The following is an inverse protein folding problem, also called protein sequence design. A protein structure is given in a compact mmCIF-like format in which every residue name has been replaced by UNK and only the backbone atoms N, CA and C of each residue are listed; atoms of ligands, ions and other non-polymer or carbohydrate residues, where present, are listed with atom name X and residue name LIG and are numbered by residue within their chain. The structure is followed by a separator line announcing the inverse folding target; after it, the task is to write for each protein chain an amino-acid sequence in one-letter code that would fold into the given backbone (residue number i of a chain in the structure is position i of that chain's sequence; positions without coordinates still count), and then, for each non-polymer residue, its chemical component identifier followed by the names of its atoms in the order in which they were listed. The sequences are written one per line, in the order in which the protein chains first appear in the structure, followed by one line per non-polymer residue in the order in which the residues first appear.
data_IF_138979111510
#
_entry.id   IF_138979111510
#
_cell.length_a   1.000
_cell.length_b   1.000
_cell.length_c   1.000
_cell.angle_alpha   90.00
_cell.angle_beta   90.00
_cell.angle_gamma   90.00
#
_symmetry.space_group_name_H-M   'P 1'
#
loop_
_entity.id
_entity.type
_entity.pdbx_description
1 polymer ?
#
# COMPACT_ATOMS: atom_id res chain seq x y z
N UNK A 1 35.40 6.87 -23.02
CA UNK A 1 34.17 6.70 -23.40
C UNK A 1 33.18 6.60 -22.14
N UNK A 2 33.61 5.26 -21.27
CA UNK A 2 33.13 4.72 -19.80
C UNK A 2 33.31 6.23 -18.97
N UNK A 3 34.60 6.58 -18.60
CA UNK A 3 34.45 7.78 -18.07
C UNK A 3 33.73 8.75 -18.09
N UNK A 4 33.07 9.52 -19.20
CA UNK A 4 32.59 10.51 -20.11
C UNK A 4 31.31 10.18 -19.15
N UNK A 5 30.79 8.80 -19.45
CA UNK A 5 29.61 8.18 -18.96
C UNK A 5 29.42 8.48 -17.60
N UNK A 6 30.06 8.10 -16.75
CA UNK A 6 30.42 7.83 -15.10
C UNK A 6 30.51 9.64 -14.46
N UNK A 7 31.13 10.47 -15.29
CA UNK A 7 30.74 11.87 -14.69
C UNK A 7 29.91 12.46 -14.84
N UNK A 8 28.92 12.40 -16.39
CA UNK A 8 27.53 12.58 -16.43
C UNK A 8 26.50 12.15 -15.11
N UNK A 9 26.79 10.81 -15.02
CA UNK A 9 26.01 10.22 -14.07
C UNK A 9 26.40 10.76 -12.74
N UNK A 10 27.58 10.81 -12.30
CA UNK A 10 27.79 11.84 -10.98
C UNK A 10 27.28 13.20 -11.35
N UNK A 11 27.36 13.54 -12.08
CA UNK A 11 26.99 15.07 -11.97
C UNK A 11 25.18 15.29 -12.33
N UNK A 12 24.92 14.38 -12.19
CA UNK A 12 23.48 14.23 -12.40
C UNK A 12 22.98 13.96 -10.57
N UNK A 13 23.54 12.49 -10.45
CA UNK A 13 23.10 12.22 -9.07
C UNK A 13 22.82 13.36 -7.94
N UNK A 14 24.11 14.55 -8.08
CA UNK A 14 23.68 15.72 -7.60
C UNK A 14 22.95 16.61 -7.32
N UNK A 15 22.42 16.79 -8.87
CA UNK A 15 20.84 17.54 -9.29
C UNK A 15 20.07 17.74 -8.28
N UNK A 16 19.22 18.37 -7.67
CA UNK A 16 17.70 18.79 -7.07
C UNK A 16 17.13 18.95 -7.82
N UNK A 17 15.84 17.94 -7.74
CA UNK A 17 14.77 17.80 -8.30
C UNK A 17 13.67 19.15 -9.01
N UNK A 18 14.11 20.13 -8.29
CA UNK A 18 13.65 21.37 -9.03
C UNK A 18 14.76 21.74 -10.54
N UNK A 19 15.64 21.84 -10.03
CA UNK A 19 16.65 21.97 -11.11
C UNK A 19 15.91 20.87 -12.52
N UNK A 20 15.91 19.56 -12.42
CA UNK A 20 15.55 18.41 -13.46
C UNK A 20 14.16 18.70 -13.58
N UNK A 21 13.39 19.54 -12.98
CA UNK A 21 12.05 19.94 -14.07
C UNK A 21 11.77 20.99 -14.42
N UNK A 22 13.28 22.27 -14.21
CA UNK A 22 13.06 23.24 -15.22
C UNK A 22 13.89 23.39 -16.07
N UNK A 23 14.89 22.27 -16.44
CA UNK A 23 15.44 21.77 -17.69
C UNK A 23 14.78 20.95 -18.64
N UNK A 24 13.74 20.33 -17.94
CA UNK A 24 13.05 19.82 -18.32
C UNK A 24 11.61 20.80 -19.13
N UNK A 25 11.35 22.04 -18.80
CA UNK A 25 10.33 22.55 -18.50
C UNK A 25 11.18 24.05 -20.15
N UNK A 26 12.17 23.92 -19.99
CA UNK A 26 13.20 24.93 -20.61
C UNK A 26 13.84 24.21 -21.81
N UNK A 27 13.74 23.01 -22.51
CA UNK A 27 14.49 22.14 -22.74
C UNK A 27 13.71 22.78 -24.25
N UNK A 28 15.06 22.86 -25.56
CA UNK A 28 14.72 23.23 -26.52
C UNK A 28 14.22 22.51 -27.61
N UNK A 29 14.25 21.05 -27.12
CA UNK A 29 13.30 20.37 -28.34
C UNK A 29 12.89 18.71 -27.49
N UNK A 30 12.03 18.45 -27.88
CA UNK A 30 11.38 17.57 -27.80
C UNK A 30 12.13 15.94 -27.37
N UNK A 31 13.43 15.79 -28.28
CA UNK A 31 14.29 14.98 -28.04
C UNK A 31 15.26 15.48 -26.65
N UNK A 32 15.54 16.63 -26.22
CA UNK A 32 15.89 16.87 -25.16
C UNK A 32 15.38 16.84 -23.97
N UNK A 33 13.90 16.86 -23.82
CA UNK A 33 12.53 16.28 -23.18
C UNK A 33 12.73 14.95 -22.42
N UNK A 34 12.89 13.84 -24.16
CA UNK A 34 13.07 12.84 -23.55
C UNK A 34 14.41 12.29 -23.45
N UNK A 35 15.74 12.90 -23.39
CA UNK A 35 16.75 12.75 -23.14
C UNK A 35 16.64 12.65 -21.36
N UNK A 36 16.13 14.42 -20.87
CA UNK A 36 16.28 13.98 -19.67
C UNK A 36 15.43 13.56 -18.58
N UNK A 37 14.04 13.12 -19.32
CA UNK A 37 13.69 12.09 -18.51
C UNK A 37 14.03 10.85 -18.91
N UNK A 38 14.92 10.38 -19.54
CA UNK A 38 15.26 8.78 -19.30
C UNK A 38 16.21 8.51 -18.42
N UNK A 39 16.81 9.56 -18.17
CA UNK A 39 18.25 10.39 -17.06
C UNK A 39 17.42 9.99 -15.68
N UNK A 40 16.51 11.13 -15.84
CA UNK A 40 16.03 10.57 -14.28
C UNK A 40 15.18 9.28 -14.02
N UNK A 41 14.69 8.60 -15.23
CA UNK A 41 14.35 7.22 -14.75
C UNK A 41 15.01 6.52 -14.63
N UNK A 42 16.50 6.24 -15.46
CA UNK A 42 17.61 5.39 -14.70
C UNK A 42 18.33 6.00 -14.00
N UNK A 43 18.03 6.85 -13.45
CA UNK A 43 18.42 7.25 -11.83
C UNK A 43 17.43 6.36 -10.66
N UNK A 44 16.04 6.83 -10.56
CA UNK A 44 15.23 6.55 -9.77
C UNK A 44 15.47 4.72 -9.96
N UNK A 45 15.38 4.35 -11.11
CA UNK A 45 15.86 2.55 -10.99
C UNK A 45 17.05 2.08 -10.50
N UNK A 46 18.36 2.77 -10.64
CA UNK A 46 19.50 2.36 -10.11
C UNK A 46 19.57 2.79 -8.45
N UNK A 47 18.46 3.78 -7.83
CA UNK A 47 18.42 3.90 -6.57
C UNK A 47 18.55 2.77 -5.74
N UNK A 48 19.15 2.79 -4.99
CA UNK A 48 20.02 1.45 -3.61
C UNK A 48 18.52 1.66 -2.77
N UNK A 49 17.46 2.39 -3.04
CA UNK A 49 16.07 1.92 -1.98
C UNK A 49 15.66 1.31 -2.85
N UNK A 50 15.91 0.26 -3.06
CA UNK A 50 15.28 -1.15 -3.66
C UNK A 50 14.24 -1.53 -2.92
N UNK A 51 12.96 -2.39 -3.45
CA UNK A 51 11.77 -3.40 -3.04
C UNK A 51 12.68 -4.27 -2.00
N UNK A 52 12.12 -3.75 -0.77
CA UNK A 52 12.66 -5.09 0.36
C UNK A 52 11.05 -5.38 1.31
N UNK A 53 11.02 -6.96 1.14
CA UNK A 53 9.88 -7.38 2.12
C UNK A 53 10.89 -7.93 3.06
N UNK A 54 9.96 -8.35 4.19
CA UNK A 54 10.61 -9.38 4.79
C UNK A 54 9.64 -9.98 6.04
N UNK A 55 9.68 -10.84 6.71
CA UNK A 55 8.72 -11.59 7.58
C UNK A 55 9.00 -10.52 8.94
N UNK A 56 7.56 -10.11 9.13
CA UNK A 56 7.32 -9.11 10.85
C UNK A 56 6.70 -10.59 11.22
N UNK A 57 6.78 -10.59 13.06
CA UNK A 57 6.60 -11.23 14.35
C UNK A 57 5.57 -10.59 15.24
N UNK A 58 5.00 -11.12 15.54
CA UNK A 58 4.20 -10.34 16.76
C UNK A 58 4.22 -11.55 17.85
N UNK A 59 5.13 -10.65 18.61
CA UNK A 59 5.80 -11.60 19.55
C UNK A 59 5.08 -11.37 21.26
N UNK A 60 4.91 -12.24 22.13
CA UNK A 60 4.72 -11.90 23.52
C UNK A 60 5.66 -13.11 24.24
N UNK A 61 5.61 -12.47 25.13
CA UNK A 61 6.83 -13.92 26.13
C UNK A 61 6.03 -14.19 27.36
N UNK A 62 5.47 -15.58 27.32
CA UNK A 62 4.87 -15.82 28.83
C UNK A 62 5.77 -15.76 29.93
N UNK A 63 5.53 -15.30 31.28
CA UNK A 63 5.79 -15.53 32.37
C UNK A 63 6.37 -16.44 32.80
N UNK A 64 7.61 -16.51 33.46
CA UNK A 64 8.12 -17.59 33.65
C UNK A 64 7.33 -18.57 35.08
N UNK A 65 7.05 -18.34 35.60
CA UNK A 65 5.84 -18.28 36.91
C UNK A 65 4.83 -19.32 35.86
N UNK A 66 4.42 -19.39 34.63
CA UNK A 66 3.17 -19.80 34.41
C UNK A 66 3.62 -20.85 33.13
N UNK A 67 5.22 -20.88 32.96
CA UNK A 67 5.19 -21.40 31.28
C UNK A 67 4.80 -22.98 31.67
N UNK A 68 4.76 -23.26 33.13
CA UNK A 68 4.48 -25.06 33.42
C UNK A 68 2.71 -25.55 33.73
N UNK A 69 2.37 -24.49 33.29
CA UNK A 69 0.76 -24.11 33.80
C UNK A 69 -0.08 -24.39 32.50
N UNK A 70 -1.26 -25.19 32.09
CA UNK A 70 -1.68 -26.18 30.64
C UNK A 70 -1.67 -24.07 30.27
N UNK A 71 -2.43 -23.29 31.42
CA UNK A 71 -2.79 -22.14 29.90
C UNK A 71 -1.57 -21.03 29.93
N UNK A 72 -0.29 -21.35 30.27
CA UNK A 72 0.64 -20.79 29.80
C UNK A 72 1.55 -21.62 28.83
N UNK A 73 1.27 -22.95 28.71
CA UNK A 73 1.89 -23.96 27.70
C UNK A 73 0.98 -23.08 26.42
N UNK A 74 -0.33 -22.90 26.40
CA UNK A 74 -1.80 -23.19 25.50
C UNK A 74 -1.27 -21.52 24.59
N UNK A 75 -0.90 -20.86 25.71
CA UNK A 75 -0.24 -19.38 24.95
C UNK A 75 0.58 -19.35 24.33
N UNK A 76 1.96 -19.86 25.11
CA UNK A 76 3.26 -20.61 24.33
C UNK A 76 3.63 -21.23 22.70
N UNK A 77 2.40 -21.69 22.77
CA UNK A 77 1.92 -22.35 21.09
C UNK A 77 1.94 -21.42 19.99
N UNK A 78 1.23 -20.09 20.55
CA UNK A 78 1.00 -18.92 20.05
C UNK A 78 1.74 -17.62 20.71
N UNK A 79 2.88 -17.79 21.24
CA UNK A 79 3.80 -17.31 21.03
C UNK A 79 4.62 -15.81 20.22
N UNK A 80 4.39 -15.96 18.92
CA UNK A 80 4.81 -15.99 17.66
C UNK A 80 4.34 -15.91 16.59
N UNK A 81 4.31 -15.05 16.00
CA UNK A 81 2.66 -15.51 14.65
C UNK A 81 4.02 -14.26 14.12
N UNK A 82 3.92 -15.14 12.59
CA UNK A 82 5.21 -14.41 11.59
C UNK A 82 4.21 -14.15 10.23
N UNK A 83 3.99 -13.25 9.53
CA UNK A 83 3.45 -12.60 8.59
C UNK A 83 4.48 -11.77 7.78
N UNK A 84 4.24 -11.67 6.31
CA UNK A 84 4.83 -10.74 5.41
C UNK A 84 4.64 -9.38 5.52
N UNK A 85 6.02 -8.41 5.81
CA UNK A 85 5.85 -7.13 5.50
C UNK A 85 6.34 -6.75 4.30
N UNK A 86 7.06 -5.27 4.20
CA UNK A 86 8.07 -4.57 3.45
C UNK A 86 8.54 -3.43 3.93
N UNK A 87 9.31 -2.54 3.60
CA UNK A 87 10.44 -1.72 3.85
C UNK A 87 9.62 -0.54 3.65
N UNK A 88 8.34 0.37 4.45
CA UNK A 88 7.52 1.10 3.92
C UNK A 88 8.14 2.82 3.86
N UNK A 89 9.88 2.98 4.98
CA UNK A 89 10.24 3.99 5.38
C UNK A 89 10.92 3.77 4.65
N UNK A 90 11.75 4.77 4.18
CA UNK A 90 13.42 5.20 4.30
C UNK A 90 13.62 6.10 5.34
N UNK A 91 15.12 6.26 5.21
CA UNK A 91 15.85 7.11 6.66
C UNK A 91 16.41 7.98 5.44
N UNK A 92 16.39 7.88 4.07
CA UNK A 92 17.09 8.56 2.96
C UNK A 92 16.36 10.30 2.93
N UNK A 93 16.70 11.09 3.17
CA UNK A 93 16.03 12.39 2.78
C UNK A 93 15.95 12.83 0.95
N UNK A 94 17.35 12.37 0.39
CA UNK A 94 17.15 12.73 -1.13
C UNK A 94 15.28 12.13 -2.00
N UNK A 95 15.53 12.98 -2.55
CA UNK A 95 14.78 12.95 -3.73
C UNK A 95 14.35 11.73 -4.37
N UNK A 96 15.33 10.50 -4.91
CA UNK A 96 15.13 9.77 -6.00
C UNK A 96 15.13 8.27 -4.51
N UNK A 97 15.53 8.51 -3.80
CA UNK A 97 15.07 7.29 -2.39
C UNK A 97 13.80 8.05 -2.18
N UNK A 98 13.29 8.64 -1.60
CA UNK A 98 11.66 9.16 -1.26
C UNK A 98 10.72 8.90 -2.75
N UNK A 99 10.76 9.27 -3.65
CA UNK A 99 10.03 8.70 -4.69
C UNK A 99 9.98 7.48 -5.31
N UNK A 100 11.20 6.78 -5.18
CA UNK A 100 11.31 5.58 -5.23
C UNK A 100 10.77 4.70 -4.05
N UNK A 101 10.55 5.33 -2.66
CA UNK A 101 9.81 4.65 -1.80
C UNK A 101 8.52 4.87 -2.01
N UNK A 102 8.02 5.44 -2.30
CA UNK A 102 6.77 5.93 -2.73
C UNK A 102 6.19 4.69 -4.09
N UNK A 103 6.94 4.75 -4.88
CA UNK A 103 7.00 4.00 -6.17
C UNK A 103 6.98 2.13 -5.76
N UNK A 104 7.52 2.03 -4.89
CA UNK A 104 7.92 0.49 -3.99
C UNK A 104 6.61 0.31 -2.49
N UNK A 105 5.85 1.66 -2.31
CA UNK A 105 4.86 0.92 -1.66
C UNK A 105 3.75 1.06 -2.30
N UNK A 106 3.58 1.23 -3.60
CA UNK A 106 2.14 1.43 -4.30
C UNK A 106 2.48 -0.13 -4.84
N UNK A 107 3.01 -0.07 -5.11
CA UNK A 107 3.49 -1.71 -5.52
C UNK A 107 3.41 -2.69 -4.63
N UNK A 108 3.65 -2.16 -3.50
CA UNK A 108 3.46 -3.60 -2.27
C UNK A 108 2.14 -3.71 -1.26
N UNK A 109 1.54 -2.10 -2.14
CA UNK A 109 0.16 -1.94 -1.66
C UNK A 109 -0.79 -3.05 -2.62
N UNK A 110 -0.98 -2.70 -4.25
CA UNK A 110 -1.63 -3.27 -4.86
C UNK A 110 -1.42 -4.36 -5.72
N UNK A 111 -0.52 -5.00 -5.53
CA UNK A 111 -0.08 -6.02 -6.80
C UNK A 111 1.04 -6.98 -6.04
N UNK A 112 1.54 -6.93 -4.85
CA UNK A 112 2.14 -7.57 -4.37
C UNK A 112 0.97 -8.44 -3.13
N UNK A 113 0.90 -10.03 -3.84
CA UNK A 113 -0.17 -10.79 -3.25
C UNK A 113 -0.14 -11.78 -1.40
N UNK A 114 1.47 -11.43 -1.67
CA UNK A 114 1.93 -11.78 0.00
C UNK A 114 1.95 -10.90 0.74
N UNK A 115 1.73 -9.54 0.79
CA UNK A 115 1.66 -8.17 1.61
C UNK A 115 0.25 -7.96 1.70
N UNK A 116 -0.66 -8.32 2.86
CA UNK A 116 -1.85 -7.61 3.80
C UNK A 116 -1.45 -6.42 4.69
N UNK A 117 -1.95 -5.50 3.84
CA UNK A 117 -2.08 -4.23 4.66
C UNK A 117 -3.43 -4.10 5.56
N UNK A 118 -4.01 -4.45 5.65
CA UNK A 118 -5.38 -4.50 6.18
C UNK A 118 -5.78 -4.83 7.38
N UNK A 119 -6.29 -3.32 8.16
CA UNK A 119 -6.07 -3.09 9.82
C UNK A 119 -6.90 -4.79 10.63
N UNK A 120 -7.87 -5.23 10.03
CA UNK A 120 -9.00 -6.18 10.32
C UNK A 120 -7.71 -7.55 10.49
N UNK A 121 -6.62 -7.67 9.58
CA UNK A 121 -6.43 -9.14 9.04
C UNK A 121 -5.14 -8.63 10.23
N UNK A 122 -4.43 -7.10 10.64
CA UNK A 122 -3.09 -7.36 11.57
C UNK A 122 -3.74 -7.55 13.21
N UNK A 123 -5.45 -7.03 13.17
CA UNK A 123 -5.68 -7.20 14.74
C UNK A 123 -6.01 -8.70 14.86
N UNK A 124 -6.75 -9.85 14.06
CA UNK A 124 -6.73 -11.16 14.23
C UNK A 124 -5.46 -11.93 14.32
N UNK A 125 -4.39 -11.18 13.55
CA UNK A 125 -3.29 -11.94 13.69
C UNK A 125 -2.97 -11.78 15.63
N UNK A 126 -3.34 -10.24 15.93
CA UNK A 126 -2.83 -10.12 17.27
C UNK A 126 -3.50 -10.39 18.15
N UNK A 127 -4.44 -11.23 18.37
CA UNK A 127 -5.39 -11.81 18.64
C UNK A 127 -4.55 -12.75 20.20
N UNK A 128 -3.45 -13.56 20.00
CA UNK A 128 -2.91 -14.20 20.99
C UNK A 128 -2.49 -13.32 21.61
N UNK A 129 -1.77 -12.36 21.10
CA UNK A 129 -0.79 -11.86 22.66
C UNK A 129 -2.16 -10.97 23.09
N UNK A 130 -2.82 -10.29 22.46
CA UNK A 130 -3.84 -9.60 23.22
C UNK A 130 -5.20 -10.51 24.24
N UNK A 131 -4.78 -11.69 24.40
CA UNK A 131 -5.84 -12.54 25.06
C UNK A 131 -4.76 -13.04 25.95
N UNK A 132 -4.01 -12.91 25.54
CA UNK A 132 -2.36 -13.60 26.92
C UNK A 132 -2.42 -11.96 27.89
N UNK A 133 -2.40 -10.80 27.58
CA UNK A 133 -2.44 -9.56 28.52
C UNK A 133 -3.52 -9.50 28.87
N UNK A 134 -4.51 -9.97 28.41
CA UNK A 134 -6.31 -9.97 29.13
C UNK A 134 -6.21 -10.91 30.31
N UNK A 135 -5.59 -11.93 30.32
CA UNK A 135 -5.77 -13.13 31.23
C UNK A 135 -4.71 -12.86 31.83
N UNK A 136 -3.92 -12.24 31.35
CA UNK A 136 -2.60 -11.71 32.99
C UNK A 136 -3.29 -10.23 33.74
N UNK A 137 -3.76 -9.53 33.15
CA UNK A 137 -4.10 -8.59 34.30
C UNK A 137 -5.77 -8.90 35.07
N UNK A 138 -6.22 -10.29 35.00
CA UNK A 138 -6.83 -10.66 36.07
C UNK A 138 -8.39 -11.00 35.40
N UNK A 139 -8.49 -10.32 34.09
CA UNK A 139 -9.94 -10.84 33.20
C UNK A 139 -10.23 -12.37 33.25
N UNK A 140 -10.95 -12.87 33.87
CA UNK A 140 -11.47 -14.29 34.38
C UNK A 140 -12.02 -14.55 32.75
N UNK A 141 -11.46 -15.33 31.95
CA UNK A 141 -11.92 -16.15 30.98
C UNK A 141 -11.07 -17.56 31.27
N UNK A 142 -12.12 -18.17 30.63
CA UNK A 142 -11.57 -19.47 30.57
C UNK A 142 -10.36 -20.00 29.55
N UNK A 143 -9.28 -20.66 30.23
CA UNK A 143 -8.06 -20.69 28.83
C UNK A 143 -8.25 -21.86 27.57
N UNK A 144 -9.62 -22.84 27.90
CA UNK A 144 -10.03 -23.60 27.11
C UNK A 144 -10.73 -22.42 25.96
N UNK A 145 -11.53 -21.57 26.10
CA UNK A 145 -12.32 -20.61 25.82
C UNK A 145 -10.89 -19.49 24.91
N UNK A 146 -10.30 -19.23 25.36
CA UNK A 146 -8.83 -18.52 24.62
C UNK A 146 -8.69 -19.16 23.76
N UNK A 147 -7.76 -20.30 23.97
CA UNK A 147 -7.66 -21.37 22.46
C UNK A 147 -8.67 -21.18 21.29
N UNK A 148 -9.91 -21.26 21.74
CA UNK A 148 -11.09 -21.28 20.61
C UNK A 148 -10.73 -20.14 20.00
N UNK A 149 -11.03 -18.90 20.94
CA UNK A 149 -10.72 -18.16 20.43
C UNK A 149 -9.82 -17.06 19.66
N UNK A 150 -8.92 -17.74 19.70
CA UNK A 150 -7.28 -17.83 19.08
C UNK A 150 -7.63 -18.46 18.03
N UNK A 151 -7.91 -19.80 17.92
CA UNK A 151 -8.09 -20.74 16.44
C UNK A 151 -9.06 -19.78 15.56
N UNK A 152 -10.18 -19.64 16.07
CA UNK A 152 -11.47 -18.81 15.53
C UNK A 152 -10.70 -17.85 14.34
N UNK A 153 -10.22 -16.87 15.55
CA UNK A 153 -9.12 -15.71 14.79
C UNK A 153 -8.38 -16.05 13.62
N UNK A 154 -7.63 -17.01 14.32
CA UNK A 154 -6.48 -17.49 12.95
C UNK A 154 -7.48 -18.25 10.98
N UNK A 155 -8.56 -18.70 11.70
CA UNK A 155 -9.22 -18.92 10.29
C UNK A 155 -9.89 -17.82 9.74
N UNK A 156 -10.32 -17.04 10.76
CA UNK A 156 -10.73 -15.69 9.99
C UNK A 156 -9.51 -14.57 9.39
N UNK A 157 -8.61 -14.72 9.69
CA UNK A 157 -7.05 -14.05 9.19
C UNK A 157 -6.58 -15.17 7.98
N UNK A 158 -6.82 -15.99 7.60
CA UNK A 158 -6.71 -17.16 6.70
C UNK A 158 -8.16 -16.61 5.62
N UNK A 159 -9.05 -16.93 6.19
CA UNK A 159 -10.52 -16.14 5.20
C UNK A 159 -9.85 -14.86 4.66
N UNK A 160 -9.54 -13.22 5.40
CA UNK A 160 -9.07 -12.12 5.02
C UNK A 160 -7.70 -12.30 4.27
N UNK A 161 -6.71 -13.19 4.63
CA UNK A 161 -5.49 -13.13 3.84
C UNK A 161 -5.97 -13.25 2.00
N UNK A 162 -6.88 -14.63 1.77
CA UNK A 162 -7.35 -15.08 0.62
C UNK A 162 -7.92 -13.87 -0.14
N UNK A 163 -9.18 -13.45 0.86
CA UNK A 163 -10.04 -12.03 0.01
C UNK A 163 -9.05 -10.82 -0.51
N UNK A 164 -8.07 -10.48 0.39
CA UNK A 164 -7.01 -9.23 0.18
C UNK A 164 -6.48 -9.66 -0.66
N UNK A 165 -5.50 -11.28 -0.94
CA UNK A 165 -4.53 -11.45 -1.91
C UNK A 165 -5.42 -11.68 -2.95
N UNK A 166 -6.56 -11.68 -3.67
CA UNK A 166 -7.27 -11.62 -5.06
C UNK A 166 -7.50 -10.56 -5.24
N UNK A 167 -8.01 -9.79 -4.25
CA UNK A 167 -7.94 -8.23 -4.53
C UNK A 167 -7.09 -7.32 -5.16
N UNK A 168 -5.85 -8.07 -4.84
CA UNK A 168 -4.84 -7.09 -5.67
C UNK A 168 -4.82 -7.57 -7.06
N UNK A 169 -4.18 -6.50 -7.97
CA UNK A 169 -4.07 -6.27 -9.28
C UNK A 169 -2.95 -7.09 -9.90
N UNK A 170 -3.13 -7.81 -11.28
CA UNK A 170 -2.21 -8.68 -11.56
C UNK A 170 -1.00 -7.78 -12.58
N UNK A 171 -0.23 -7.59 -12.15
CA UNK A 171 0.98 -7.14 -13.29
C UNK A 171 2.65 -7.62 -13.21
N UNK A 172 3.28 -7.64 -13.71
CA UNK A 172 4.13 -8.01 -13.26
C UNK A 172 5.06 -6.86 -12.92
N UNK A 173 6.63 -6.96 -12.21
CA UNK A 173 7.12 -5.96 -11.64
C UNK A 173 7.78 -5.02 -12.99
N UNK A 174 8.35 -5.54 -14.09
CA UNK A 174 8.59 -4.74 -15.52
C UNK A 174 7.59 -4.20 -15.85
N UNK A 175 6.50 -5.04 -16.16
CA UNK A 175 5.03 -4.01 -16.50
C UNK A 175 5.19 -2.81 -15.57
N UNK A 176 4.70 -3.06 -14.13
CA UNK A 176 4.84 -1.90 -13.20
C UNK A 176 5.73 -0.77 -13.39
N UNK A 177 6.96 -0.86 -13.42
CA UNK A 177 8.07 -0.09 -14.19
C UNK A 177 7.34 0.63 -15.27
N UNK A 178 7.41 0.06 -16.13
CA UNK A 178 6.87 0.89 -17.74
C UNK A 178 5.15 1.86 -17.35
N UNK A 179 4.49 1.19 -16.36
CA UNK A 179 3.47 1.90 -15.98
C UNK A 179 3.43 2.93 -15.44
N UNK A 180 4.46 2.75 -14.29
CA UNK A 180 4.69 3.79 -13.47
C UNK A 180 5.70 4.87 -14.63
N UNK A 181 6.44 4.76 -15.33
CA UNK A 181 7.19 6.03 -16.04
C UNK A 181 6.29 6.59 -17.06
N UNK A 182 5.26 5.93 -17.37
CA UNK A 182 3.85 6.61 -17.70
C UNK A 182 3.37 8.04 -17.20
N UNK A 183 3.55 7.34 -15.95
CA UNK A 183 2.73 8.66 -15.17
C UNK A 183 3.79 9.19 -14.52
N UNK A 184 5.03 8.87 -14.15
CA UNK A 184 5.88 9.92 -14.24
C UNK A 184 6.06 10.92 -15.40
N UNK A 185 6.08 10.61 -16.96
CA UNK A 185 6.02 11.40 -18.10
C UNK A 185 4.58 12.34 -17.73
N UNK A 186 3.71 11.80 -17.48
CA UNK A 186 2.35 12.83 -17.20
C UNK A 186 2.50 13.70 -16.00
N UNK A 187 3.31 13.15 -14.90
CA UNK A 187 3.69 14.05 -13.98
C UNK A 187 4.86 15.28 -14.22
N UNK A 188 5.74 14.90 -15.26
CA UNK A 188 7.00 16.26 -15.84
C UNK A 188 5.98 16.86 -16.48
N UNK A 189 5.32 16.36 -17.47
CA UNK A 189 4.16 17.41 -18.17
C UNK A 189 3.52 18.31 -17.81
N UNK A 190 3.14 18.10 -16.59
CA UNK A 190 1.87 18.94 -16.01
C UNK A 190 2.67 19.33 -14.85
N UNK A 191 3.57 19.06 -14.22
CA UNK A 191 4.43 20.13 -13.39
C UNK A 191 4.23 21.26 -13.66
N UNK A 192 3.78 22.45 -12.42
CA UNK A 192 3.71 23.68 -12.83
C UNK A 192 4.95 24.56 -11.63
N UNK A 193 5.86 25.14 -12.15
CA UNK A 193 6.91 25.65 -11.01
C UNK A 193 6.20 26.61 -9.88
N UNK A 194 6.94 26.65 -8.90
CA UNK A 194 7.13 27.17 -7.17
C UNK A 194 5.97 28.47 -8.00
N UNK A 195 6.40 29.78 -8.58
CA UNK A 195 6.04 30.63 -9.03
C UNK A 195 4.45 30.62 -9.62
N UNK A 196 4.53 29.87 -10.36
CA UNK A 196 3.05 29.80 -10.96
C UNK A 196 1.83 29.15 -10.10
N UNK A 197 2.65 28.39 -8.56
CA UNK A 197 1.23 28.16 -7.98
C UNK A 197 1.46 29.18 -6.87
N UNK A 198 2.76 30.26 -6.27
CA UNK A 198 2.19 31.35 -5.47
C UNK A 198 1.42 32.70 -5.99
N UNK A 199 1.34 32.41 -7.92
CA UNK A 199 0.31 33.47 -7.69
C UNK A 199 -1.49 33.10 -7.79
N UNK A 200 -1.23 31.81 -8.20
CA UNK A 200 -2.67 31.18 -7.89
C UNK A 200 -3.06 31.22 -6.38
N UNK A 201 -2.61 30.88 -5.34
CA UNK A 201 -3.01 30.46 -4.42
C UNK A 201 -2.18 31.95 -3.44
N UNK A 202 -3.13 32.74 -2.49
CA UNK A 202 -2.58 33.77 -1.94
C UNK A 202 -1.79 33.57 -0.80
N UNK A 203 -1.25 32.23 -0.97
CA UNK A 203 -0.44 31.59 0.51
C UNK A 203 1.38 32.29 0.31
N UNK A 204 1.89 33.12 -0.52
CA UNK A 204 3.13 33.16 -0.84
C UNK A 204 4.29 32.99 -0.13
N UNK A 205 3.76 32.97 1.34
CA UNK A 205 4.75 33.13 2.72
C UNK A 205 4.82 31.84 3.40
N UNK A 206 4.49 30.76 2.64
CA UNK A 206 4.35 29.30 3.07
C UNK A 206 5.32 28.56 2.21
N UNK A 207 5.83 28.88 1.35
CA UNK A 207 6.88 28.60 0.55
C UNK A 207 8.06 28.90 0.53
N UNK A 208 8.14 30.31 1.38
CA UNK A 208 9.93 30.87 1.61
C UNK A 208 10.01 30.16 2.51
N UNK A 209 9.94 28.98 3.36
CA UNK A 209 10.35 28.39 4.26
C UNK A 209 11.10 26.59 3.61
N UNK A 210 10.48 26.59 2.63
CA UNK A 210 10.43 25.06 2.24
C UNK A 210 11.39 25.24 1.19
N UNK A 211 12.27 24.00 1.53
CA UNK A 211 13.16 23.59 0.17
C UNK A 211 12.58 23.39 -1.21
N UNK A 212 12.70 23.79 -1.93
CA UNK A 212 11.98 23.51 -3.77
C UNK A 212 12.13 21.91 -4.02
N UNK A 213 12.68 21.34 -3.39
CA UNK A 213 12.75 19.53 -3.97
C UNK A 213 11.69 19.24 -3.56
N UNK A 214 11.04 19.40 -1.83
CA UNK A 214 9.95 19.14 -1.02
C UNK A 214 8.99 19.16 -1.36
N UNK A 215 8.75 20.55 -2.08
CA UNK A 215 7.93 21.21 -3.00
C UNK A 215 7.41 19.83 -3.88
N UNK A 216 8.32 19.71 -4.97
CA UNK A 216 8.73 18.59 -5.96
C UNK A 216 8.40 17.28 -5.72
N UNK A 217 8.67 16.86 -4.71
CA UNK A 217 8.78 15.44 -4.10
C UNK A 217 6.92 15.39 -3.43
N UNK A 218 6.74 15.91 -3.04
CA UNK A 218 5.20 16.09 -2.67
C UNK A 218 4.15 16.14 -3.94
N UNK A 219 4.69 16.95 -4.85
CA UNK A 219 3.93 17.30 -5.86
C UNK A 219 3.72 15.73 -6.58
N UNK A 220 4.68 15.23 -7.06
CA UNK A 220 5.11 13.60 -7.45
C UNK A 220 4.40 12.85 -6.65
N UNK A 221 4.54 12.43 -5.16
CA UNK A 221 4.10 11.54 -4.82
C UNK A 221 2.53 11.29 -4.63
N UNK A 222 2.15 12.94 -4.72
CA UNK A 222 0.66 13.16 -4.90
C UNK A 222 0.15 12.49 -5.99
N UNK A 223 0.83 13.05 -6.57
CA UNK A 223 0.19 12.55 -8.34
C UNK A 223 0.58 10.91 -8.53
N UNK A 224 1.60 10.48 -8.34
CA UNK A 224 1.82 9.03 -8.03
C UNK A 224 0.58 8.22 -7.51
N UNK A 225 0.51 8.69 -6.60
CA UNK A 225 -0.78 8.22 -5.88
C UNK A 225 -2.31 8.48 -6.77
N UNK A 226 -2.61 9.46 -7.19
CA UNK A 226 -3.76 9.62 -7.75
C UNK A 226 -3.93 8.92 -9.21
N UNK A 227 -2.92 8.55 -10.26
CA UNK A 227 -2.47 7.73 -11.16
C UNK A 227 -2.72 6.57 -10.90
N UNK A 228 -1.92 5.96 -9.95
CA UNK A 228 -2.45 4.55 -9.20
C UNK A 228 -3.92 4.62 -8.69
N UNK A 229 -4.66 5.32 -8.22
CA UNK A 229 -5.64 5.25 -7.89
C UNK A 229 -6.51 5.08 -9.48
N UNK A 230 -6.82 5.83 -10.45
CA UNK A 230 -7.13 6.03 -11.26
C UNK A 230 -7.19 4.45 -12.40
N UNK A 231 -5.50 4.36 -12.15
CA UNK A 231 -5.83 2.90 -12.62
C UNK A 231 -6.08 1.93 -12.15
N UNK A 232 -6.16 1.28 -10.86
CA UNK A 232 -6.91 0.71 -10.18
C UNK A 232 -8.51 0.92 -10.87
N UNK A 233 -8.99 1.89 -10.65
CA UNK A 233 -10.24 2.34 -11.01
C UNK A 233 -10.65 1.51 -12.61
N UNK A 234 -9.70 1.83 -13.75
CA UNK A 234 -9.77 1.79 -15.23
C UNK A 234 -9.52 -0.03 -14.93
N UNK A 235 -8.57 -0.36 -14.33
CA UNK A 235 -8.36 -2.00 -14.22
C UNK A 235 -9.89 -2.75 -13.76
N UNK A 236 -10.20 -2.51 -12.71
CA UNK A 236 -11.92 -2.44 -12.12
C UNK A 236 -13.30 -2.34 -13.11
N UNK A 237 -12.75 -1.12 -14.03
CA UNK A 237 -14.02 -1.19 -15.02
C UNK A 237 -15.13 -0.11 -14.64
N UNK A 238 -14.38 0.53 -13.73
CA UNK A 238 -15.24 1.37 -12.82
C UNK A 238 -14.94 2.66 -13.21
N UNK A 239 -16.03 3.72 -14.10
CA UNK A 239 -15.89 5.16 -14.22
C UNK A 239 -15.40 5.79 -13.23
N UNK A 240 -14.27 6.84 -13.69
CA UNK A 240 -14.14 8.48 -12.91
C UNK A 240 -15.32 9.15 -12.84
N UNK A 241 -15.71 9.84 -11.74
CA UNK A 241 -16.66 10.90 -11.41
C UNK A 241 -16.37 11.92 -10.45
N UNK A 242 -16.89 12.89 -10.57
CA UNK A 242 -16.72 14.16 -9.21
C UNK A 242 -17.98 13.89 -8.63
N UNK A 243 -17.71 13.38 -7.37
CA UNK A 243 -18.53 13.47 -6.50
C UNK A 243 -18.37 11.51 -5.88
N UNK A 244 -17.96 10.21 -6.89
CA UNK A 244 -18.52 9.33 -6.75
C UNK A 244 -18.04 8.46 -5.87
N UNK A 245 -18.14 7.97 -4.71
CA UNK A 245 -17.66 7.13 -3.72
C UNK A 245 -17.17 5.71 -4.03
N UNK A 246 -16.16 5.26 -3.64
CA UNK A 246 -15.61 3.86 -3.74
C UNK A 246 -15.67 3.14 -2.94
N UNK A 247 -15.80 1.66 -2.93
CA UNK A 247 -15.35 1.12 -1.91
C UNK A 247 -15.19 -0.48 -2.08
N UNK A 248 -14.72 -1.20 -1.41
CA UNK A 248 -13.79 -2.81 -1.99
C UNK A 248 -15.51 -3.48 -1.22
N UNK A 249 -15.01 -4.74 -2.28
CA UNK A 249 -16.39 -5.48 -1.89
C UNK A 249 -15.98 -6.91 -0.65
N UNK A 250 -16.89 -6.69 0.28
CA UNK A 250 -16.84 -7.41 1.30
C UNK A 250 -15.95 -9.31 0.93
N UNK A 251 -16.69 -9.58 0.22
CA UNK A 251 -16.26 -11.00 -0.13
C UNK A 251 -14.89 -11.08 -1.15
N UNK A 252 -14.84 -10.32 -2.39
CA UNK A 252 -13.60 -10.36 -3.09
C UNK A 252 -12.29 -9.24 -3.23
N UNK A 253 -12.83 -8.00 -2.09
CA UNK A 253 -12.11 -7.24 -2.36
C UNK A 253 -11.90 -6.32 -3.66
N UNK A 254 -12.69 -6.56 -4.86
CA UNK A 254 -12.85 -6.06 -5.72
C UNK A 254 -13.54 -4.64 -5.38
N UNK A 255 -12.23 -3.77 -6.25
CA UNK A 255 -13.45 -2.10 -6.14
C UNK A 255 -14.12 -1.69 -6.72
N UNK A 256 -15.16 -1.14 -6.37
CA UNK A 256 -16.64 -0.73 -6.65
C UNK A 256 -16.78 0.27 -6.51
N UNK A 257 -17.94 0.69 -7.11
CA UNK A 257 -18.83 2.10 -6.77
C UNK A 257 -19.48 2.01 -5.97
N UNK A 258 -19.82 3.24 -5.03
CA UNK A 258 -20.85 2.76 -3.97
C UNK A 258 -21.91 4.16 -4.09
N UNK A 259 -23.08 3.14 -4.80
CA UNK A 259 -23.54 3.84 -5.20
C UNK A 259 -25.15 4.08 -4.28
N UNK A 260 -24.65 2.96 -3.07
CA UNK A 260 -26.03 3.66 -1.88
C UNK A 260 -25.09 2.82 -0.54
N UNK A 261 -25.52 3.13 0.57
CA UNK A 261 -24.86 2.78 2.28
C UNK A 261 -25.20 1.30 2.15
N UNK A 262 -25.80 0.53 0.92
CA UNK A 262 -26.23 -0.81 1.59
C UNK A 262 -25.54 -1.34 0.91
N UNK A 263 -24.88 -0.97 0.35
CA UNK A 263 -23.87 -2.08 -0.72
C UNK A 263 -22.63 -2.15 0.02
N UNK A 264 -22.28 -3.72 0.04
CA UNK A 264 -21.29 -4.34 0.29
C UNK A 264 -20.54 -5.25 -0.44
N UNK A 265 -21.25 -5.55 -1.48
CA UNK A 265 -20.87 -6.77 -2.55
C UNK A 265 -20.74 -6.63 -3.98
N UNK A 266 -19.84 -6.63 -4.53
CA UNK A 266 -20.07 -6.62 -6.42
C UNK A 266 -20.95 -7.41 -6.68
N UNK A 267 -21.37 -7.07 -7.99
CA UNK A 267 -22.55 -7.77 -8.87
C UNK A 267 -22.32 -9.02 -8.85
N UNK A 268 -21.42 -9.95 -8.67
CA UNK A 268 -21.02 -11.46 -8.70
C UNK A 268 -21.14 -11.95 -7.35
N UNK A 269 -20.59 -11.49 -6.37
CA UNK A 269 -20.43 -11.75 -5.27
C UNK A 269 -22.06 -11.46 -4.33
N UNK A 270 -22.62 -10.75 -4.79
CA UNK A 270 -23.85 -10.45 -4.36
C UNK A 270 -25.37 -11.91 -4.91
N UNK A 271 -24.56 -11.91 -6.19
CA UNK A 271 -25.70 -13.08 -6.69
C UNK A 271 -25.03 -14.35 -5.76
N UNK A 272 -23.80 -14.84 -5.56
CA UNK A 272 -23.48 -15.93 -5.09
C UNK A 272 -23.83 -15.83 -3.29
N UNK A 273 -23.70 -14.60 -2.42
CA UNK A 273 -24.33 -14.62 -1.36
C UNK A 273 -25.94 -14.32 -1.64
N UNK A 274 -26.27 -14.15 -2.32
CA UNK A 274 -28.30 -14.63 -2.65
C UNK A 274 -28.69 -15.81 -2.08
N UNK A 275 -27.65 -16.51 -3.36
CA UNK A 275 -27.74 -18.18 -3.35
C UNK A 275 -27.90 -18.89 -1.92
N UNK A 276 -26.64 -18.76 -1.49
CA UNK A 276 -26.22 -19.21 0.22
C UNK A 276 -27.44 -18.67 1.16
N UNK A 277 -28.47 -17.56 0.61
CA UNK A 277 -29.01 -17.65 1.92
C UNK A 277 -30.28 -18.06 1.04
N UNK A 278 -30.81 -18.55 0.00
CA UNK A 278 -31.77 -18.95 -0.15
C UNK A 278 -31.63 -20.43 0.05
N UNK A 279 -30.37 -21.43 -0.20
CA UNK A 279 -30.63 -22.67 0.61
C UNK A 279 -29.89 -22.94 1.67
N UNK A 280 -29.84 -21.74 2.82
CA UNK A 280 -30.05 -21.58 4.00
C UNK A 280 -31.39 -21.92 4.70
N UNK A 281 -32.54 -20.83 3.94
CA UNK A 281 -33.71 -20.61 4.20
C UNK A 281 -34.16 -21.91 3.92
N UNK A 282 -34.23 -22.40 2.59
CA UNK A 282 -34.67 -24.18 2.20
C UNK A 282 -34.02 -25.12 2.94
N UNK A 283 -32.87 -24.80 3.64
CA UNK A 283 -32.21 -25.77 4.75
C UNK A 283 -33.44 -25.70 6.27
N UNK A 284 -33.63 -24.50 6.49
CA UNK A 284 -34.38 -24.06 7.71
C UNK A 284 -35.73 -24.75 7.73
N UNK A 285 -36.45 -24.54 6.47
CA UNK A 285 -37.85 -24.65 5.88
C UNK A 285 -37.74 -26.31 6.11
N UNK A 286 -36.54 -26.87 5.64
CA UNK A 286 -36.72 -28.81 5.64
C UNK A 286 -36.40 -29.49 6.83
N UNK A 287 -35.86 -28.62 7.63
CA UNK A 287 -35.41 -29.13 9.44
C UNK A 287 -36.56 -28.74 10.14
N UNK A 288 -37.78 -28.12 9.89
CA UNK A 288 -39.06 -27.86 10.67
C UNK A 288 -40.19 -28.56 10.07
#
# INVERSE_FOLDING_TARGET
MEHIIRWKEAAIITRYLYEIIEDYQNAASVSEQNEIFASFCQMLWASENKRRTYYKNIRFSVRKDLRNTAPGQMFGRWNQITYKGYQSKTKETDWCSLIRQKVNNLYSRYFDKEIILEQAYLHLLATPKRLYYQWISGIEKDPGQCEEDIRAAMEQAEQLYTVCRQAKMELSWNDYKKLTETFLRRIFDNCRSIEHFESETSFATMYDFIEEDHFYIRYFCKSLSGYMSNYRKAYYGIKRGRNKTYVTCRLCGRLMEKTNNRILYCSQCRVIRNREKTRESMRRIRNV
#
